data_IF_397840347796
#
_entry.id   IF_397840347796
#
_cell.length_a   1.000
_cell.length_b   1.000
_cell.length_c   1.000
_cell.angle_alpha   90.00
_cell.angle_beta   90.00
_cell.angle_gamma   90.00
#
_symmetry.space_group_name_H-M   'P 1'
#
loop_
_entity.id
_entity.type
_entity.pdbx_description
1 polymer ?
#
# COMPACT_ATOMS: atom_id res chain seq x y z
N UNK A 1 7.90 -23.63 16.46
CA UNK A 1 7.21 -23.02 16.97
C UNK A 1 6.61 -21.46 16.38
N UNK A 2 5.75 -21.78 15.22
CA UNK A 2 5.18 -20.20 14.49
C UNK A 2 4.61 -19.49 15.20
N UNK A 3 5.02 -18.23 15.43
CA UNK A 3 4.04 -17.49 16.08
C UNK A 3 3.14 -16.48 15.34
N UNK A 4 1.94 -17.38 14.60
CA UNK A 4 0.71 -16.41 14.12
C UNK A 4 0.87 -14.93 14.60
N UNK A 5 2.04 -13.97 14.06
CA UNK A 5 1.48 -13.05 14.44
C UNK A 5 -0.12 -12.43 14.18
N UNK A 6 -1.36 -12.56 14.64
CA UNK A 6 -2.19 -12.08 14.46
C UNK A 6 -2.30 -10.51 13.69
N UNK A 7 -2.96 -10.33 12.72
CA UNK A 7 -2.15 -9.46 11.54
C UNK A 7 -3.21 -7.98 12.11
N UNK A 8 -2.54 -7.44 11.49
CA UNK A 8 -3.65 -6.04 11.25
C UNK A 8 -4.75 -5.91 10.68
N UNK A 9 -6.04 -6.40 10.71
CA UNK A 9 -7.08 -5.85 10.24
C UNK A 9 -7.62 -4.37 10.50
N UNK A 10 -7.51 -3.97 9.38
CA UNK A 10 -8.17 -2.53 9.80
C UNK A 10 -9.94 -2.22 9.50
N UNK A 11 -10.54 -2.02 10.74
CA UNK A 11 -11.77 -2.32 10.57
C UNK A 11 -12.58 -1.26 9.78
N UNK A 12 -11.90 0.02 9.37
CA UNK A 12 -12.19 0.99 8.75
C UNK A 12 -10.94 1.20 7.85
N UNK A 13 -10.94 1.04 6.32
CA UNK A 13 -9.93 2.00 5.46
C UNK A 13 -10.18 3.02 5.11
N UNK A 14 -11.46 3.33 4.83
CA UNK A 14 -12.09 4.91 4.65
C UNK A 14 -11.34 6.02 5.07
N UNK A 15 -11.32 5.77 6.18
CA UNK A 15 -10.07 7.26 6.50
C UNK A 15 -8.53 7.28 5.88
N UNK A 16 -8.19 6.38 5.38
CA UNK A 16 -7.10 6.40 4.25
C UNK A 16 -7.25 6.59 3.56
N UNK A 17 -8.12 5.53 2.54
CA UNK A 17 -8.50 5.48 1.15
C UNK A 17 -10.00 6.40 0.47
N UNK A 18 -9.99 7.07 1.32
CA UNK A 18 -11.66 8.12 1.08
C UNK A 18 -10.72 9.32 0.22
N UNK A 19 -9.92 10.12 1.40
CA UNK A 19 -9.50 11.05 0.75
C UNK A 19 -8.51 11.30 -0.16
N UNK A 20 -8.59 9.89 -0.95
CA UNK A 20 -7.19 9.88 -2.30
C UNK A 20 -8.41 9.32 -3.27
N UNK A 21 -9.22 8.98 -3.45
CA UNK A 21 -10.32 8.79 -3.86
C UNK A 21 -11.13 9.85 -4.72
N UNK A 22 -11.61 10.69 -3.39
CA UNK A 22 -11.80 12.23 -3.21
C UNK A 22 -11.73 13.43 -3.99
N UNK A 23 -9.97 12.83 -4.10
CA UNK A 23 -8.86 13.42 -4.80
C UNK A 23 -9.28 14.33 -6.66
N UNK A 24 -9.90 13.17 -7.26
CA UNK A 24 -10.74 13.35 -8.94
C UNK A 24 -11.19 11.98 -9.00
N UNK A 25 -11.94 12.31 -9.98
CA UNK A 25 -13.17 11.18 -10.52
C UNK A 25 -12.28 9.91 -11.41
N UNK A 26 -11.46 10.80 -11.65
CA UNK A 26 -10.12 10.22 -12.93
C UNK A 26 -9.51 8.68 -11.45
N UNK A 27 -9.30 8.78 -9.82
CA UNK A 27 -9.19 7.95 -9.38
C UNK A 27 -10.35 6.62 -9.57
N UNK A 28 -10.10 5.85 -10.07
CA UNK A 28 -10.37 4.36 -9.90
C UNK A 28 -10.92 4.05 -9.26
N UNK A 29 -9.70 2.97 -8.35
CA UNK A 29 -9.78 2.06 -7.22
C UNK A 29 -8.14 2.26 -6.23
N UNK A 30 -8.38 2.26 -5.22
CA UNK A 30 -7.50 2.41 -3.99
C UNK A 30 -7.94 0.91 -3.24
N UNK A 31 -6.31 0.73 -2.52
CA UNK A 31 -6.19 -0.68 -1.80
C UNK A 31 -5.10 -0.47 -0.79
N UNK A 32 -5.33 -1.05 0.56
CA UNK A 32 -4.47 -1.19 1.48
C UNK A 32 -4.16 -2.61 1.17
N UNK A 33 -2.79 -3.42 1.16
CA UNK A 33 -2.14 -4.45 1.13
C UNK A 33 -0.75 -4.41 1.67
N UNK A 34 -0.56 -6.04 2.22
CA UNK A 34 0.44 -6.33 2.91
C UNK A 34 1.23 -6.49 2.13
N UNK A 35 2.92 -7.01 2.42
CA UNK A 35 3.97 -6.85 1.39
C UNK A 35 4.14 -8.64 1.50
N UNK A 36 3.35 -9.27 2.29
CA UNK A 36 2.98 -10.87 1.68
C UNK A 36 1.52 -11.09 0.70
N UNK A 37 1.41 -9.92 0.32
CA UNK A 37 0.31 -10.16 -0.99
C UNK A 37 -1.52 -10.32 -0.83
N UNK A 38 -1.67 -9.40 0.66
CA UNK A 38 -2.80 -9.58 1.18
C UNK A 38 -3.69 -8.20 1.35
N UNK A 39 -5.07 -8.65 0.88
CA UNK A 39 -5.84 -7.16 0.87
C UNK A 39 -6.32 -7.03 2.53
N UNK A 40 -5.89 -5.52 2.99
CA UNK A 40 -6.03 -5.00 4.25
C UNK A 40 -7.47 -4.28 4.15
N UNK A 41 -7.45 -3.31 2.97
CA UNK A 41 -8.79 -2.28 2.92
C UNK A 41 -9.38 -2.22 1.77
N UNK A 42 -9.93 -2.07 1.07
CA UNK A 42 -10.19 -1.47 -0.61
C UNK A 42 -11.24 -0.46 -0.44
N UNK A 43 -11.65 0.34 -1.46
CA UNK A 43 -12.15 1.23 -1.99
C UNK A 43 -13.54 0.52 -2.57
N UNK A 44 -15.09 1.05 -1.90
CA UNK A 44 -16.05 0.16 -2.91
C UNK A 44 -15.61 0.49 -4.23
N UNK A 45 -16.72 -0.95 -4.72
CA UNK A 45 -16.87 -1.05 -6.12
C UNK A 45 -15.91 -1.76 -6.52
N UNK A 46 -14.51 -1.95 -6.04
CA UNK A 46 -13.27 -3.13 -6.29
C UNK A 46 -14.58 -4.70 -5.31
N UNK A 47 -14.40 -5.38 -6.57
CA UNK A 47 -14.19 -6.85 -6.43
C UNK A 47 -13.24 -7.10 -5.39
N UNK A 48 -13.96 -7.90 -4.30
CA UNK A 48 -12.64 -8.63 -3.70
C UNK A 48 -11.24 -9.76 -4.33
N UNK A 49 -12.22 -10.25 -5.09
CA UNK A 49 -11.27 -11.42 -6.07
C UNK A 49 -10.09 -10.42 -6.97
N UNK A 50 -10.86 -9.55 -7.08
CA UNK A 50 -9.70 -8.54 -8.04
C UNK A 50 -9.30 -7.57 -7.35
N UNK A 51 -9.12 -7.45 -5.77
CA UNK A 51 -8.52 -6.88 -4.97
C UNK A 51 -7.40 -7.90 -4.21
N UNK A 52 -7.91 -9.46 -4.22
CA UNK A 52 -6.91 -10.31 -3.67
C UNK A 52 -5.82 -10.68 -4.83
N UNK A 53 -5.99 -10.36 -6.17
CA UNK A 53 -5.26 -10.90 -7.65
C UNK A 53 -4.07 -9.54 -7.62
N UNK A 54 -4.76 -8.62 -7.64
CA UNK A 54 -4.11 -7.24 -7.61
C UNK A 54 -2.83 -7.46 -5.94
N UNK A 55 -3.46 -7.36 -5.54
CA UNK A 55 -2.58 -7.47 -4.19
C UNK A 55 -1.66 -7.90 -3.99
N UNK A 56 -2.00 -9.62 -4.57
CA UNK A 56 -0.80 -10.58 -4.80
C UNK A 56 0.42 -10.30 -5.73
N UNK A 57 -0.06 -9.43 -6.91
CA UNK A 57 1.26 -8.82 -8.11
C UNK A 57 1.50 -7.95 -7.66
N UNK A 58 1.36 -6.82 -7.06
CA UNK A 58 1.73 -5.93 -6.43
C UNK A 58 2.82 -5.88 -5.35
N UNK A 59 2.62 -7.14 -4.07
CA UNK A 59 3.34 -7.31 -3.05
C UNK A 59 4.79 -8.28 -4.16
N UNK A 60 4.46 -8.80 -5.25
CA UNK A 60 5.65 -9.40 -6.18
C UNK A 60 6.50 -8.27 -6.72
N UNK A 61 5.61 -7.44 -7.62
CA UNK A 61 6.10 -6.04 -8.12
C UNK A 61 6.88 -5.25 -7.42
N UNK A 62 6.65 -5.17 -6.08
CA UNK A 62 7.82 -4.61 -5.01
C UNK A 62 8.67 -5.06 -4.98
N UNK A 63 8.70 -6.48 -4.51
CA UNK A 63 9.81 -7.20 -4.41
C UNK A 63 11.11 -7.20 -5.31
N UNK A 64 10.31 -7.14 -6.92
CA UNK A 64 11.05 -7.37 -7.49
C UNK A 64 11.70 -5.84 -8.12
N UNK A 65 10.49 -4.71 -7.89
CA UNK A 65 11.51 -2.98 -8.06
C UNK A 65 12.50 -2.93 -7.20
N UNK A 66 12.51 -3.29 -5.64
CA UNK A 66 13.06 -2.91 -5.08
C UNK A 66 14.40 -3.69 -5.00
N UNK A 67 14.79 -4.96 -5.18
CA UNK A 67 15.96 -5.57 -6.09
C UNK A 67 16.82 -4.82 -7.05
N UNK A 68 15.69 -4.56 -7.93
CA UNK A 68 16.17 -4.13 -9.26
C UNK A 68 16.73 -2.37 -8.44
N UNK A 69 15.93 -1.71 -8.58
CA UNK A 69 16.34 -0.50 -7.93
C UNK A 69 17.84 -0.19 -6.55
N UNK A 70 18.00 -1.21 -5.98
CA UNK A 70 19.03 -1.75 -5.10
C UNK A 70 20.43 -2.06 -6.01
N UNK A 71 20.01 -3.04 -6.74
CA UNK A 71 21.28 -3.25 -7.69
C UNK A 71 21.86 -2.17 -8.66
N UNK A 72 20.82 -1.42 -9.33
CA UNK A 72 20.74 0.11 -10.35
C UNK A 72 21.70 0.51 -9.48
N UNK A 73 21.33 1.09 -8.31
CA UNK A 73 21.35 2.27 -7.47
C UNK A 73 22.85 2.17 -6.81
N UNK A 74 23.39 0.73 -6.94
CA UNK A 74 24.68 0.80 -5.91
C UNK A 74 24.48 0.81 -4.55
N UNK A 75 22.55 0.57 -3.89
CA UNK A 75 22.40 1.00 -2.42
C UNK A 75 22.32 -0.26 -1.71
N UNK A 76 22.68 -0.09 -0.66
CA UNK A 76 22.54 -1.06 0.71
C UNK A 76 21.57 -1.93 0.65
N UNK A 77 21.58 -3.32 0.64
CA UNK A 77 21.16 -4.07 0.81
C UNK A 77 19.80 -3.73 1.88
N UNK A 78 18.76 -3.91 1.54
CA UNK A 78 17.34 -3.44 2.04
C UNK A 78 16.92 -2.11 2.09
N UNK A 79 17.56 -1.37 1.44
CA UNK A 79 17.41 -0.12 1.16
C UNK A 79 15.83 0.08 0.70
N UNK A 80 15.13 0.96 1.03
CA UNK A 80 13.39 0.71 0.91
C UNK A 80 12.67 1.51 -0.51
N UNK A 81 12.34 1.01 -1.15
CA UNK A 81 11.66 1.97 -2.58
C UNK A 81 10.29 2.87 -1.55
N UNK A 82 10.64 4.05 -1.86
CA UNK A 82 9.37 5.04 -1.81
C UNK A 82 8.16 5.12 -2.30
N UNK A 83 8.76 4.83 -3.82
CA UNK A 83 7.25 4.84 -4.23
C UNK A 83 7.46 3.93 -5.57
N UNK A 84 6.18 3.00 -6.35
CA UNK A 84 6.92 3.02 -7.61
C UNK A 84 5.05 3.51 -8.06
N UNK A 85 5.86 3.64 -9.75
CA UNK A 85 4.49 3.73 -10.45
C UNK A 85 4.91 3.54 -11.93
N UNK A 86 3.41 3.15 -12.43
CA UNK A 86 3.64 2.33 -13.65
C UNK A 86 2.27 2.79 -14.17
N UNK A 87 3.11 3.20 -15.92
CA UNK A 87 1.90 4.21 -16.18
C UNK A 87 1.72 2.89 -17.83
N UNK A 88 0.16 2.91 -18.48
CA UNK A 88 0.18 2.09 -19.85
C UNK A 88 -0.96 3.10 -20.70
N UNK A 89 -1.36 2.66 -21.74
CA UNK A 89 -2.13 3.24 -22.19
C UNK A 89 -3.89 3.68 -21.89
N UNK A 90 -4.08 3.14 -20.55
CA UNK A 90 -5.05 3.12 -20.01
C UNK A 90 -5.19 3.88 -18.50
N UNK A 91 -4.17 4.34 -18.32
CA UNK A 91 -3.72 5.33 -17.00
C UNK A 91 -2.86 4.85 -15.96
N UNK A 92 -2.41 5.12 -14.75
CA UNK A 92 -1.33 4.90 -13.70
C UNK A 92 -1.59 3.98 -13.12
N UNK A 93 -1.06 3.80 -12.46
CA UNK A 93 -1.09 2.16 -11.23
C UNK A 93 0.55 3.13 -10.10
N UNK A 94 0.06 3.41 -8.74
CA UNK A 94 1.31 3.93 -7.92
C UNK A 94 1.12 3.12 -6.59
N UNK A 95 2.21 2.49 -6.26
CA UNK A 95 2.37 2.37 -4.96
C UNK A 95 2.95 2.64 -4.01
N UNK A 96 2.83 2.70 -2.70
CA UNK A 96 3.54 3.80 -1.76
C UNK A 96 3.68 2.78 -0.92
N UNK A 97 4.49 2.79 0.06
CA UNK A 97 5.30 2.21 1.69
C UNK A 97 4.51 2.29 2.62
N UNK A 98 3.09 2.12 3.67
CA UNK A 98 3.09 2.76 4.42
C UNK A 98 3.66 3.03 5.79
N UNK A 99 5.23 4.03 5.10
CA UNK A 99 6.05 3.57 6.89
C UNK A 99 7.38 2.94 6.30
N UNK A 100 7.87 2.86 7.38
CA UNK A 100 9.52 2.46 7.02
C UNK A 100 9.36 0.57 7.58
N UNK A 101 8.38 0.15 8.55
CA UNK A 101 8.56 -1.20 9.22
C UNK A 101 6.85 -1.94 9.04
N UNK A 102 6.20 -1.34 8.34
CA UNK A 102 4.54 -2.07 8.44
C UNK A 102 4.50 -2.94 7.55
N UNK A 103 4.89 -3.32 6.61
CA UNK A 103 5.13 -4.39 5.56
C UNK A 103 3.83 -4.12 4.67
N UNK A 104 3.48 -2.39 4.82
CA UNK A 104 1.59 -2.50 4.37
C UNK A 104 2.27 -1.31 3.47
N UNK A 105 1.29 -1.01 2.28
CA UNK A 105 1.29 -0.22 0.98
C UNK A 105 0.13 0.31 1.18
N UNK A 106 0.01 1.38 0.42
CA UNK A 106 -1.42 2.14 -0.14
C UNK A 106 -0.84 2.28 -2.09
N UNK A 107 -1.79 1.33 -2.55
CA UNK A 107 -2.00 1.47 -4.06
C UNK A 107 -2.94 1.91 -4.44
N UNK A 108 -2.86 2.79 -5.60
CA UNK A 108 -4.11 3.43 -6.50
C UNK A 108 -3.76 3.71 -7.92
N UNK A 109 -5.25 3.18 -8.59
CA UNK A 109 -5.20 3.42 -9.89
C UNK A 109 -5.58 4.47 -10.19
N UNK A 110 -5.54 5.02 -11.46
CA UNK A 110 -6.39 6.22 -11.84
C UNK A 110 -6.32 6.12 -13.49
N UNK A 111 -7.13 7.03 -14.00
CA UNK A 111 -7.34 6.98 -15.43
C UNK A 111 -5.91 7.49 -16.10
N UNK A 112 -6.12 8.34 -17.30
CA UNK A 112 -4.98 9.21 -18.16
C UNK A 112 -4.98 10.47 -17.48
N UNK A 113 -5.95 11.09 -17.25
CA UNK A 113 -6.08 12.24 -16.33
C UNK A 113 -6.35 12.71 -14.97
N UNK A 114 -5.69 11.31 -14.00
CA UNK A 114 -5.41 11.07 -13.07
C UNK A 114 -4.49 12.20 -12.27
N UNK A 115 -4.53 13.40 -11.37
CA UNK A 115 -3.85 14.38 -11.30
C UNK A 115 -2.07 14.04 -10.08
N UNK A 116 -1.91 13.36 -11.04
CA UNK A 116 -0.62 11.88 -10.17
C UNK A 116 -0.03 12.93 -9.31
N UNK A 117 0.53 14.45 -9.13
CA UNK A 117 1.22 15.10 -8.28
C UNK A 117 0.21 15.37 -7.01
N UNK A 118 -0.82 15.38 -6.98
CA UNK A 118 -2.28 15.45 -6.12
C UNK A 118 -2.24 14.45 -5.40
N UNK A 119 -2.08 13.57 -6.34
CA UNK A 119 -2.59 12.20 -5.63
C UNK A 119 -1.59 11.87 -4.98
N UNK A 120 -0.45 11.80 -5.47
CA UNK A 120 1.43 11.48 -4.91
C UNK A 120 0.79 12.03 -3.28
N UNK A 121 0.85 13.06 -3.49
CA UNK A 121 0.80 14.36 -2.02
C UNK A 121 -0.25 13.34 -1.11
N UNK A 122 -1.29 13.15 -1.40
CA UNK A 122 -2.36 12.64 -0.30
C UNK A 122 -1.96 11.27 -0.32
N UNK A 123 -1.68 10.43 -1.06
CA UNK A 123 -1.20 9.00 -0.81
C UNK A 123 0.23 9.43 0.21
N UNK A 124 1.31 9.69 0.26
CA UNK A 124 1.99 10.32 1.23
C UNK A 124 2.00 10.54 2.53
N UNK A 125 0.71 11.46 2.49
CA UNK A 125 0.25 12.07 3.61
C UNK A 125 -0.40 10.68 4.63
N UNK A 126 -1.81 9.98 4.05
CA UNK A 126 -2.34 8.72 4.22
C UNK A 126 -1.26 7.52 4.75
N UNK A 127 -0.10 7.54 3.95
CA UNK A 127 1.07 6.13 4.12
C UNK A 127 1.65 6.52 5.46
N UNK A 128 1.93 8.09 5.85
CA UNK A 128 2.58 8.59 7.24
C UNK A 128 1.41 7.97 8.14
N UNK A 129 0.41 8.66 7.89
CA UNK A 129 -0.40 8.62 9.28
C UNK A 129 -1.03 6.61 9.36
N UNK A 130 -0.89 6.17 8.41
CA UNK A 130 -1.20 4.68 8.74
C UNK A 130 -0.41 3.83 9.23
N UNK A 131 1.01 4.12 8.90
CA UNK A 131 2.54 3.80 9.30
C UNK A 131 2.00 3.83 11.08
N UNK A 132 1.77 5.06 11.45
CA UNK A 132 1.88 5.79 12.65
C UNK A 132 0.36 5.00 13.40
N UNK A 133 -0.21 4.70 12.74
CA UNK A 133 -1.60 3.94 13.27
C UNK A 133 -1.16 2.67 13.55
N UNK A 134 -0.59 1.83 12.55
CA UNK A 134 -0.02 0.70 12.62
C UNK A 134 1.10 0.32 13.71
N UNK A 135 1.86 1.64 14.18
CA UNK A 135 2.91 1.39 15.31
C UNK A 135 2.20 1.50 16.40
N UNK A 136 1.23 2.29 16.49
CA UNK A 136 0.09 2.35 17.81
C UNK A 136 -0.56 1.25 18.28
N UNK A 137 -1.19 0.11 17.62
CA UNK A 137 -1.31 -1.12 17.46
C UNK A 137 -0.24 -1.70 18.49
N UNK A 138 -0.50 -2.09 20.01
CA UNK A 138 0.73 -2.81 20.66
C UNK A 138 0.92 -3.81 20.08
N UNK A 139 1.89 -4.45 19.84
CA UNK A 139 1.85 -6.00 19.75
C UNK A 139 1.24 -6.31 21.09
N UNK A 140 -0.02 -7.21 21.00
CA UNK A 140 -1.01 -7.43 22.15
C UNK A 140 -0.04 -8.16 23.03
N UNK A 141 0.29 -7.88 24.21
CA UNK A 141 0.82 -8.65 25.51
C UNK A 141 0.72 -9.75 25.84
N UNK A 142 1.46 -10.83 24.89
CA UNK A 142 0.98 -12.01 25.72
C UNK A 142 1.03 -12.04 27.12
N UNK A 143 -0.17 -12.79 27.72
CA UNK A 143 -0.43 -12.67 28.85
C UNK A 143 0.09 -13.33 29.59
N UNK A 144 1.05 -13.06 30.35
CA UNK A 144 1.67 -13.61 31.84
C UNK A 144 0.69 -13.81 32.97
N UNK A 145 0.21 -15.45 32.72
CA UNK A 145 -0.38 -16.39 33.37
C UNK A 145 -1.36 -15.94 35.26
#
# INVERSE_FOLDING_TARGET
MTLSTSRPVIEDPSWVLNPITEVSKEVKHALILSSDGMVIGATEGLLRETAEGISAMTAALHGAARAAANAALEAADGTPVTTITVQNTHGTYMIMPAGARTNTFIAVAGGLDMPMGTVAHIMARQAKKLGEQLMFVPARTQGAS
#
